data_IF_818988165788
#
_entry.id   IF_818988165788
#
_cell.length_a   1.000
_cell.length_b   1.000
_cell.length_c   1.000
_cell.angle_alpha   90.00
_cell.angle_beta   90.00
_cell.angle_gamma   90.00
#
_symmetry.space_group_name_H-M   'P 1'
#
loop_
_entity.id
_entity.type
_entity.pdbx_description
1 polymer ?
#
# COMPACT_ATOMS: atom_id res chain seq x y z
N UNK A 1 -1.64 8.09 8.66
CA UNK A 1 -1.29 9.15 7.31
C UNK A 1 -2.54 10.04 7.39
N UNK A 2 -3.17 10.92 7.30
CA UNK A 2 -4.25 11.76 7.28
C UNK A 2 -4.04 12.37 5.78
N UNK A 3 -5.32 12.50 5.00
CA UNK A 3 -5.21 13.16 3.68
C UNK A 3 -4.62 13.90 2.94
N UNK A 4 -4.44 14.83 3.48
CA UNK A 4 -3.71 16.16 3.90
C UNK A 4 -2.26 16.01 4.03
N UNK A 5 -1.85 15.20 4.71
CA UNK A 5 -0.67 14.47 4.56
C UNK A 5 -0.18 13.98 2.95
N UNK A 6 -0.78 13.34 2.32
CA UNK A 6 -0.90 12.99 1.06
C UNK A 6 -1.04 13.59 0.09
N UNK A 7 -1.98 14.95 0.17
CA UNK A 7 -2.18 15.98 -0.61
C UNK A 7 -0.57 17.02 -0.94
N UNK A 8 -0.47 17.39 0.45
CA UNK A 8 1.15 18.04 0.66
C UNK A 8 2.61 17.35 -0.12
N UNK A 9 2.57 16.08 0.40
CA UNK A 9 3.71 15.61 -0.44
C UNK A 9 3.06 15.10 -1.49
N UNK A 10 2.20 14.66 -2.23
CA UNK A 10 2.25 14.72 -4.03
C UNK A 10 2.56 16.30 -4.85
N UNK A 11 1.84 17.25 -3.62
CA UNK A 11 2.18 18.84 -4.44
C UNK A 11 4.08 18.70 -4.10
N UNK A 12 4.31 18.78 -3.38
CA UNK A 12 6.07 18.53 -2.96
C UNK A 12 6.72 18.05 -3.96
N UNK A 13 6.37 16.75 -4.21
CA UNK A 13 6.92 15.73 -5.22
C UNK A 13 6.88 16.43 -6.39
N UNK A 14 5.94 16.82 -6.68
CA UNK A 14 5.54 17.20 -8.28
C UNK A 14 5.91 18.56 -8.65
N UNK A 15 6.08 19.85 -7.43
CA UNK A 15 6.05 20.96 -7.71
C UNK A 15 4.88 21.64 -8.11
N UNK A 16 3.73 20.90 -7.88
CA UNK A 16 2.60 21.40 -8.39
C UNK A 16 2.30 22.55 -7.87
N UNK A 17 1.24 23.91 -8.40
CA UNK A 17 0.78 25.22 -8.19
C UNK A 17 -0.03 25.23 -7.59
N UNK A 18 -0.70 25.72 -6.99
CA UNK A 18 -2.42 25.90 -6.10
C UNK A 18 -3.12 26.50 -7.22
N UNK A 19 -3.30 26.64 -8.65
CA UNK A 19 -3.63 26.94 -9.58
C UNK A 19 -3.88 24.98 -10.28
N UNK A 20 -2.40 24.83 -10.60
CA UNK A 20 -2.80 23.29 -11.09
C UNK A 20 -3.26 22.20 -10.42
N UNK A 21 -3.28 22.17 -8.76
CA UNK A 21 -4.09 21.03 -8.21
C UNK A 21 -5.70 21.45 -8.06
N UNK A 22 -5.75 23.02 -8.47
CA UNK A 22 -7.45 23.51 -8.87
C UNK A 22 -7.96 22.15 -10.91
N UNK A 23 -6.85 22.79 -11.50
CA UNK A 23 -6.85 22.29 -12.44
C UNK A 23 -7.42 20.72 -12.69
N UNK A 24 -6.58 19.82 -11.87
CA UNK A 24 -6.44 18.41 -11.61
C UNK A 24 -8.02 18.26 -10.68
N UNK A 25 -8.70 18.95 -9.92
CA UNK A 25 -9.70 18.69 -9.50
C UNK A 25 -10.61 19.05 -10.75
N UNK A 26 -10.92 19.83 -11.57
CA UNK A 26 -11.53 20.21 -12.43
C UNK A 26 -11.62 18.82 -13.72
N UNK A 27 -10.47 18.43 -13.96
CA UNK A 27 -10.21 17.10 -14.50
C UNK A 27 -11.45 15.94 -14.06
N UNK A 28 -11.76 16.04 -12.73
CA UNK A 28 -12.60 14.81 -12.10
C UNK A 28 -13.96 15.65 -12.14
N UNK A 29 -14.56 16.90 -12.64
CA UNK A 29 -16.13 17.37 -12.78
C UNK A 29 -16.06 17.64 -10.89
N UNK A 30 -14.95 18.15 -10.30
CA UNK A 30 -14.99 18.52 -9.22
C UNK A 30 -14.33 20.36 -8.97
N UNK A 31 -15.78 21.09 -8.95
CA UNK A 31 -14.86 22.38 -8.85
C UNK A 31 -14.62 22.51 -7.71
N UNK A 32 -12.96 23.13 -6.75
CA UNK A 32 -12.22 23.61 -6.08
C UNK A 32 -11.77 25.15 -5.97
N UNK A 33 -12.06 25.87 -5.30
CA UNK A 33 -10.97 27.37 -4.98
C UNK A 33 -10.03 26.79 -4.50
N UNK A 34 -9.11 28.09 -4.90
CA UNK A 34 -7.71 27.79 -4.45
C UNK A 34 -7.62 28.10 -3.14
N UNK A 35 -8.42 28.90 -2.37
CA UNK A 35 -8.74 29.07 -0.91
C UNK A 35 -9.18 27.96 -0.48
N UNK A 36 -10.18 26.97 -1.11
CA UNK A 36 -9.73 25.47 -0.37
C UNK A 36 -8.63 24.90 -0.19
N UNK A 37 -8.09 24.98 -1.34
CA UNK A 37 -6.72 24.26 -1.94
C UNK A 37 -5.82 24.22 -0.63
N UNK A 38 -5.67 25.89 0.00
CA UNK A 38 -4.54 26.76 0.36
C UNK A 38 -5.16 26.03 2.08
N UNK A 39 -6.42 25.79 2.38
CA UNK A 39 -6.85 25.72 3.40
C UNK A 39 -6.60 24.18 3.94
N UNK A 40 -6.33 22.88 3.01
CA UNK A 40 -5.98 21.95 2.90
C UNK A 40 -4.63 21.41 3.19
N UNK A 41 -3.68 22.62 2.73
CA UNK A 41 -2.32 22.64 2.30
C UNK A 41 -1.50 23.01 4.06
N UNK A 42 -2.19 24.10 4.47
CA UNK A 42 -2.00 24.45 5.33
C UNK A 42 -1.61 23.14 7.04
N UNK A 43 -0.88 23.24 7.89
CA UNK A 43 -0.25 22.91 8.84
C UNK A 43 -1.33 21.91 9.88
N UNK A 44 -1.64 21.22 10.68
CA UNK A 44 -2.30 20.70 11.22
C UNK A 44 -2.71 21.62 12.47
N UNK A 45 -2.00 22.21 12.90
CA UNK A 45 -2.14 23.47 13.98
C UNK A 45 -2.25 24.70 13.51
N UNK A 46 -2.42 25.11 12.41
CA UNK A 46 -3.29 26.08 11.80
C UNK A 46 -4.74 26.62 12.01
N UNK A 47 -4.96 27.56 12.77
CA UNK A 47 -6.56 27.40 12.84
C UNK A 47 -7.78 27.63 11.70
N UNK A 48 -7.29 27.85 10.19
CA UNK A 48 -7.76 27.50 9.27
C UNK A 48 -7.08 26.49 8.26
N UNK A 49 -6.75 25.60 9.41
CA UNK A 49 -6.81 24.38 8.68
C UNK A 49 -7.82 23.26 8.32
N UNK A 50 -8.65 22.82 7.05
CA UNK A 50 -9.95 22.08 7.47
C UNK A 50 -9.19 20.76 6.77
N UNK A 51 -9.69 19.43 7.50
CA UNK A 51 -9.54 18.46 7.19
C UNK A 51 -9.73 17.92 5.88
N UNK A 52 -9.22 17.37 4.80
CA UNK A 52 -9.42 16.79 3.27
C UNK A 52 -10.61 15.57 3.38
N UNK A 53 -11.70 15.74 3.28
CA UNK A 53 -12.86 14.42 2.86
C UNK A 53 -11.95 13.29 1.77
N UNK A 54 -11.92 12.32 1.98
CA UNK A 54 -12.15 10.85 1.18
C UNK A 54 -12.31 11.62 -0.43
N UNK A 55 -13.85 11.49 -0.42
CA UNK A 55 -14.30 12.25 -1.78
C UNK A 55 -13.57 13.20 -2.40
N UNK A 56 -12.83 13.86 -1.64
CA UNK A 56 -12.09 15.22 -2.20
C UNK A 56 -10.59 14.55 -3.10
N UNK A 57 -10.05 13.90 -1.82
CA UNK A 57 -8.96 13.12 -2.25
C UNK A 57 -9.11 12.29 -3.30
N UNK A 58 -10.29 11.60 -3.57
CA UNK A 58 -10.46 10.70 -4.43
C UNK A 58 -10.68 11.37 -6.05
N UNK A 59 -11.61 12.45 -5.90
CA UNK A 59 -11.47 13.22 -7.18
C UNK A 59 -9.70 14.04 -7.40
N UNK A 60 -8.83 14.27 -6.43
CA UNK A 60 -7.59 14.55 -7.00
C UNK A 60 -6.86 13.84 -7.64
N UNK A 61 -7.06 12.29 -7.02
CA UNK A 61 -6.08 11.29 -8.08
C UNK A 61 -7.06 10.85 -8.82
N UNK A 62 -8.11 10.85 -9.00
CA UNK A 62 -8.73 10.31 -10.22
C UNK A 62 -8.59 11.43 -11.27
N UNK A 63 -8.41 13.12 -10.97
CA UNK A 63 -8.02 14.02 -12.01
C UNK A 63 -6.22 13.78 -12.12
N UNK A 64 -5.78 13.04 -11.11
CA UNK A 64 -4.64 13.41 -11.67
C UNK A 64 -3.65 11.74 -12.50
N UNK A 65 -4.80 10.80 -12.62
CA UNK A 65 -4.91 10.15 -13.41
C UNK A 65 -4.79 10.23 -15.06
N UNK A 66 -6.22 11.20 -15.05
CA UNK A 66 -6.86 12.09 -16.21
C UNK A 66 -5.30 12.54 -17.06
N UNK A 67 -4.67 13.26 -16.17
CA UNK A 67 -3.96 14.11 -16.51
C UNK A 67 -2.69 13.05 -16.45
N UNK A 68 -1.82 12.38 -16.56
CA UNK A 68 -1.08 11.68 -16.54
C UNK A 68 -1.10 10.44 -17.67
N UNK A 69 -1.89 10.11 -18.05
CA UNK A 69 -2.22 8.80 -18.61
C UNK A 69 -3.37 9.23 -19.69
N UNK A 70 -4.05 10.77 -19.72
CA UNK A 70 -5.15 10.54 -20.58
C UNK A 70 -6.67 10.36 -20.22
N UNK A 71 -7.95 10.45 -20.74
CA UNK A 71 -8.85 9.62 -20.48
C UNK A 71 -8.77 8.42 -21.01
N UNK A 72 -9.61 7.44 -20.63
CA UNK A 72 -9.31 5.96 -21.11
C UNK A 72 -10.71 5.84 -21.17
N UNK A 73 -10.99 5.73 -22.53
CA UNK A 73 -12.34 5.02 -22.91
C UNK A 73 -13.19 6.10 -22.62
N UNK A 74 -13.13 7.61 -22.86
CA UNK A 74 -14.05 8.65 -22.61
C UNK A 74 -15.01 8.53 -21.15
N UNK A 75 -14.55 8.00 -20.08
CA UNK A 75 -15.01 7.85 -18.90
C UNK A 75 -14.61 8.37 -17.79
N UNK A 76 -14.83 9.07 -17.45
CA UNK A 76 -14.18 9.86 -15.90
C UNK A 76 -14.62 8.59 -15.08
N UNK A 77 -13.34 8.93 -14.14
CA UNK A 77 -13.13 7.73 -13.18
C UNK A 77 -14.01 7.81 -12.02
N UNK A 78 -15.21 7.03 -11.50
CA UNK A 78 -16.14 7.24 -10.52
C UNK A 78 -15.32 7.71 -9.24
N UNK A 79 -15.33 9.04 -8.54
CA UNK A 79 -15.41 9.22 -7.43
C UNK A 79 -15.92 8.75 -6.16
N UNK A 80 -14.87 7.71 -5.63
CA UNK A 80 -15.15 6.86 -4.57
C UNK A 80 -15.41 7.71 -3.38
N UNK A 81 -16.44 7.06 -2.30
CA UNK A 81 -17.07 8.11 -1.70
C UNK A 81 -16.00 7.58 0.01
N UNK A 82 -15.68 6.37 0.09
CA UNK A 82 -14.53 6.17 0.85
C UNK A 82 -13.06 5.63 0.25
N UNK A 83 -11.92 6.11 1.02
CA UNK A 83 -10.92 5.91 0.42
C UNK A 83 -10.01 4.81 1.44
N UNK A 84 -9.64 3.79 0.83
CA UNK A 84 -8.52 2.54 1.50
C UNK A 84 -7.55 3.07 1.30
N UNK A 85 -6.63 2.52 1.92
CA UNK A 85 -4.90 2.83 1.56
C UNK A 85 -4.80 1.88 0.55
N UNK A 86 -5.24 0.96 -0.04
CA UNK A 86 -5.05 -0.53 -1.29
C UNK A 86 -5.77 0.72 -2.37
N UNK A 87 -6.35 1.55 -1.90
CA UNK A 87 -7.27 2.20 -3.37
C UNK A 87 -5.97 3.23 -3.56
N UNK A 88 -5.58 4.06 -2.69
CA UNK A 88 -5.25 5.09 -2.71
C UNK A 88 -3.32 4.99 -3.23
N UNK A 89 -3.20 3.51 -2.99
CA UNK A 89 -2.19 2.76 -3.56
C UNK A 89 -1.90 2.42 -4.85
N UNK A 90 -3.44 1.60 -5.75
CA UNK A 90 -3.69 1.06 -6.67
C UNK A 90 -3.52 2.62 -7.62
N UNK A 91 -4.52 3.65 -7.04
CA UNK A 91 -4.51 4.99 -7.83
C UNK A 91 -3.26 5.36 -8.20
N UNK A 92 -2.43 5.81 -7.35
CA UNK A 92 -1.03 6.33 -7.72
C UNK A 92 -0.03 5.26 -8.68
N UNK A 93 -0.26 3.98 -8.62
CA UNK A 93 0.46 3.43 -9.48
C UNK A 93 -0.13 3.34 -10.35
N UNK A 94 -1.05 3.72 -10.83
CA UNK A 94 -1.78 3.61 -12.02
C UNK A 94 -1.65 5.34 -12.52
N UNK A 95 -1.58 6.24 -11.53
CA UNK A 95 -0.84 7.68 -12.48
C UNK A 95 0.17 7.64 -12.96
N UNK A 96 1.25 7.07 -12.14
CA UNK A 96 2.20 6.90 -12.64
C UNK A 96 2.69 6.15 -13.81
N UNK A 97 1.99 4.99 -14.15
CA UNK A 97 2.15 4.03 -15.18
C UNK A 97 3.40 3.08 -14.28
N UNK A 98 2.89 2.99 -13.17
CA UNK A 98 4.35 2.21 -12.28
C UNK A 98 4.12 0.66 -12.51
N UNK A 99 4.76 -0.28 -13.04
CA UNK A 99 4.99 -1.76 -12.85
C UNK A 99 5.23 -2.06 -11.56
N UNK A 100 5.00 -3.12 -11.22
CA UNK A 100 4.80 -4.31 -9.72
C UNK A 100 6.34 -4.37 -9.45
N UNK A 101 7.29 -4.39 -10.56
CA UNK A 101 8.95 -4.55 -10.35
C UNK A 101 9.28 -3.02 -9.70
N UNK A 102 8.66 -1.84 -10.26
CA UNK A 102 9.20 -0.56 -9.96
C UNK A 102 8.66 -0.27 -8.65
N UNK A 103 7.66 -0.61 -8.95
CA UNK A 103 6.86 -0.08 -6.77
C UNK A 103 7.92 -1.25 -6.15
N UNK A 104 8.27 -2.08 -6.32
CA UNK A 104 9.44 -2.90 -5.61
C UNK A 104 10.73 -2.41 -5.38
N UNK A 105 11.24 -1.67 -6.53
CA UNK A 105 12.86 -0.90 -6.94
C UNK A 105 12.27 0.37 -5.90
N UNK A 106 11.43 0.90 -5.95
CA UNK A 106 11.24 1.84 -4.96
C UNK A 106 11.35 2.10 -3.17
N UNK A 107 10.07 0.66 -3.22
CA UNK A 107 10.16 0.44 -1.75
C UNK A 107 11.65 0.12 -1.55
N UNK A 108 12.77 -0.76 -1.84
CA UNK A 108 13.88 -0.86 -1.72
C UNK A 108 14.92 0.07 -1.26
N UNK A 109 14.62 1.08 -1.74
CA UNK A 109 15.00 2.81 -1.81
C UNK A 109 14.93 3.29 -0.72
N UNK A 110 13.68 2.71 0.00
CA UNK A 110 13.65 3.45 1.59
C UNK A 110 13.39 2.06 2.50
N UNK A 111 14.65 1.06 2.51
CA UNK A 111 15.05 -0.16 3.56
C UNK A 111 13.51 -0.97 3.56
N UNK A 112 12.87 -1.06 2.53
CA UNK A 112 11.36 -1.17 3.06
C UNK A 112 11.01 -2.80 1.89
N UNK A 113 11.51 -3.90 2.34
CA UNK A 113 11.70 -5.26 2.06
C UNK A 113 9.97 -5.28 1.87
N UNK A 114 9.30 -5.51 0.66
CA UNK A 114 8.22 -6.14 0.29
C UNK A 114 8.33 -7.30 -0.88
N UNK A 115 7.46 -8.66 -0.54
CA UNK A 115 7.79 -9.31 -1.82
C UNK A 115 6.63 -9.43 -2.68
N UNK A 116 6.51 -10.20 -3.66
CA UNK A 116 5.51 -10.01 -4.71
C UNK A 116 4.14 -10.30 -4.43
N UNK A 117 4.52 -11.09 -4.04
CA UNK A 117 3.07 -11.83 -3.86
C UNK A 117 2.17 -11.08 -2.81
N UNK A 118 2.86 -10.64 -2.13
CA UNK A 118 2.41 -9.43 -0.64
C UNK A 118 1.82 -8.06 -1.96
N UNK A 119 2.43 -7.69 -2.79
CA UNK A 119 2.60 -6.47 -3.17
C UNK A 119 1.42 -6.59 -4.30
N UNK A 120 0.75 -8.05 -4.54
CA UNK A 120 0.16 -8.45 -5.29
C UNK A 120 -1.28 -8.79 -4.83
N UNK A 121 -1.17 -9.11 -3.00
CA UNK A 121 -2.21 -9.31 -2.42
C UNK A 121 -3.16 -7.69 -1.95
N UNK A 122 -2.59 -6.77 -2.10
CA UNK A 122 -2.85 -5.14 -1.62
C UNK A 122 -3.84 -4.59 -2.82
N UNK A 123 -3.77 -4.93 -4.19
CA UNK A 123 -4.67 -5.00 -5.47
C UNK A 123 -5.73 -6.12 -5.49
N UNK A 124 -5.63 -7.31 -4.84
CA UNK A 124 -7.07 -8.12 -4.32
C UNK A 124 -8.38 -7.55 -4.49
N UNK A 125 -9.25 -7.85 -4.94
CA UNK A 125 -10.55 -7.30 -4.10
C UNK A 125 -10.67 -7.83 -2.72
N UNK A 126 -11.87 -6.94 -1.87
CA UNK A 126 -11.68 -7.73 -0.46
C UNK A 126 -11.93 -8.59 0.06
N UNK A 127 -13.03 -9.31 -1.12
CA UNK A 127 -13.49 -10.37 -0.66
C UNK A 127 -12.70 -12.17 -0.71
N UNK A 128 -11.73 -11.51 -1.79
CA UNK A 128 -10.55 -12.63 -2.07
C UNK A 128 -9.74 -13.21 -1.25
N UNK A 129 -9.69 -14.30 -0.74
CA UNK A 129 -9.05 -15.51 0.46
C UNK A 129 -7.39 -14.66 0.69
N UNK A 130 -7.02 -14.49 -0.93
CA UNK A 130 -5.42 -13.81 -0.27
C UNK A 130 -5.39 -12.12 -0.78
N UNK A 131 -6.56 -11.53 -0.11
CA UNK A 131 -6.72 -10.02 0.16
C UNK A 131 -5.59 -9.59 1.25
N UNK A 132 -5.55 -8.71 1.20
CA UNK A 132 -4.71 -7.86 2.41
C UNK A 132 -4.71 -6.32 2.43
N UNK A 133 -5.41 -6.23 3.41
CA UNK A 133 -5.42 -4.53 3.81
C UNK A 133 -3.42 -3.68 4.10
N UNK A 134 -3.69 -2.97 2.86
CA UNK A 134 -2.42 -2.28 3.17
C UNK A 134 -2.53 -0.94 4.31
N UNK A 135 -1.24 -0.80 5.05
CA UNK A 135 -1.16 -0.26 6.07
C UNK A 135 -0.50 1.10 5.80
N UNK A 136 -0.73 2.28 6.48
CA UNK A 136 -0.64 3.40 6.19
C UNK A 136 0.88 3.69 5.87
N UNK A 137 1.71 2.72 6.79
CA UNK A 137 3.54 2.87 6.12
C UNK A 137 3.78 2.60 4.60
N UNK A 138 2.77 1.76 4.55
CA UNK A 138 3.56 1.04 2.82
C UNK A 138 3.68 2.47 1.80
N UNK A 139 2.25 3.26 2.21
CA UNK A 139 1.60 4.80 1.17
C UNK A 139 2.98 5.67 1.93
N UNK A 140 2.91 5.36 3.20
CA UNK A 140 3.90 6.44 3.24
C UNK A 140 5.60 5.88 2.76
N UNK A 141 6.20 4.55 2.59
CA UNK A 141 7.36 4.83 2.16
C UNK A 141 7.20 4.98 0.76
N UNK A 142 6.26 4.82 0.06
CA UNK A 142 5.84 5.38 -1.33
C UNK A 142 6.61 6.00 -1.55
N UNK A 143 5.68 6.90 -1.01
CA UNK A 143 5.60 8.44 -1.41
C UNK A 143 7.19 8.69 -0.79
N UNK A 144 7.54 8.50 -0.18
CA UNK A 144 9.13 8.92 0.44
C UNK A 144 9.76 8.39 -0.59
N UNK A 145 9.42 7.17 -1.27
CA UNK A 145 10.92 6.75 -2.02
C UNK A 145 10.30 7.56 -3.65
N UNK A 146 8.95 7.71 -4.14
CA UNK A 146 8.42 9.09 -5.04
C UNK A 146 9.24 10.48 -4.77
N UNK A 147 9.38 11.05 -3.91
CA UNK A 147 9.90 12.21 -3.64
C UNK A 147 11.72 12.42 -3.72
N UNK A 148 11.90 11.00 -2.83
CA UNK A 148 13.71 11.09 -3.36
C UNK A 148 14.23 10.47 -4.60
N UNK A 149 13.47 10.03 -5.69
CA UNK A 149 13.40 9.98 -7.00
C UNK A 149 13.10 10.95 -7.71
N UNK A 150 12.20 11.79 -7.48
CA UNK A 150 11.47 12.98 -8.35
C UNK A 150 12.82 14.15 -7.81
N UNK A 151 13.18 13.89 -6.59
CA UNK A 151 13.49 15.58 -6.29
C UNK A 151 14.61 14.76 -4.87
N UNK A 152 16.09 14.49 -5.73
CA UNK A 152 17.35 13.71 -4.66
C UNK A 152 17.60 14.90 -4.39
N UNK A 153 17.18 14.90 -2.98
CA UNK A 153 17.58 15.77 -1.91
C UNK A 153 19.02 15.52 -1.86
N UNK A 154 19.64 16.75 -2.29
CA UNK A 154 21.54 16.48 -2.64
C UNK A 154 22.03 16.07 -0.93
N UNK A 155 22.48 15.16 -0.75
CA UNK A 155 23.04 14.77 0.62
C UNK A 155 23.93 15.73 1.18
N UNK A 156 23.87 16.47 2.11
CA UNK A 156 25.34 17.31 2.13
C UNK A 156 24.94 16.66 3.28
N UNK A 157 26.61 15.77 3.84
CA UNK A 157 27.23 14.64 4.70
C UNK A 157 26.53 15.26 5.49
N UNK A 158 25.75 14.60 6.66
CA UNK A 158 25.65 14.64 8.11
C UNK A 158 26.01 13.01 8.70
N UNK A 159 26.98 12.98 9.08
CA UNK A 159 27.58 12.22 9.89
C UNK A 159 27.33 11.24 10.16
N UNK A 160 27.98 10.22 9.56
CA UNK A 160 28.49 9.00 10.84
C UNK A 160 28.81 9.53 12.27
N UNK A 161 27.93 8.98 13.21
CA UNK A 161 28.71 8.61 14.63
C UNK A 161 27.45 8.37 15.37
N UNK A 162 27.06 7.21 16.14
CA UNK A 162 27.29 7.39 17.47
C UNK A 162 26.60 5.99 18.06
N UNK A 163 27.52 4.83 17.75
CA UNK A 163 27.02 3.35 18.46
C UNK A 163 28.02 4.50 19.67
N UNK A 164 26.68 4.32 20.82
CA UNK A 164 27.43 4.32 22.68
C UNK A 164 26.86 3.01 22.96
N UNK A 165 28.28 2.38 23.31
CA UNK A 165 29.14 1.97 24.14
C UNK A 165 28.54 2.67 25.91
N UNK A 166 27.87 2.40 26.22
CA UNK A 166 28.54 2.75 27.45
C UNK A 166 28.92 1.62 28.45
N UNK A 167 30.27 0.99 28.82
CA UNK A 167 30.75 -0.05 29.74
C UNK A 167 30.76 0.65 31.11
N UNK A 168 29.78 -0.18 31.71
CA UNK A 168 29.85 -0.20 33.29
C UNK A 168 30.55 -1.49 33.97
N UNK A 169 31.28 -1.92 34.09
CA UNK A 169 31.89 -3.07 34.83
C UNK A 169 31.16 -3.08 36.21
N UNK A 170 30.57 -4.22 36.48
CA UNK A 170 30.78 -4.78 38.03
C UNK A 170 30.92 -6.36 37.63
N UNK A 171 32.00 -6.88 38.50
CA UNK A 171 32.46 -7.96 38.31
C UNK A 171 31.28 -9.23 39.37
N UNK A 172 31.45 -10.41 38.26
CA UNK A 172 31.59 -11.82 39.51
C UNK A 172 30.21 -12.28 39.83
N UNK A 173 29.75 -13.27 40.73
CA UNK A 173 30.20 -14.55 39.96
C UNK A 173 28.45 -15.28 40.08
N UNK A 174 28.45 -16.16 39.17
CA UNK A 174 27.94 -17.81 38.91
C UNK A 174 27.15 -17.86 38.82
N UNK A 175 25.96 -18.57 37.87
CA UNK A 175 25.14 -19.92 37.76
C UNK A 175 24.88 -20.61 35.93
N UNK A 176 25.11 -21.22 35.64
CA UNK A 176 24.70 -22.38 34.39
C UNK A 176 23.11 -22.45 34.44
N UNK A 177 22.98 -21.73 33.90
CA UNK A 177 21.31 -22.64 33.33
C UNK A 177 20.90 -22.51 31.70
N UNK A 178 21.21 -23.74 31.26
CA UNK A 178 20.59 -24.21 30.26
C UNK A 178 19.47 -23.70 29.68
N UNK A 179 18.98 -23.16 28.94
CA UNK A 179 17.80 -23.15 28.12
C UNK A 179 18.26 -23.42 26.73
N UNK A 180 16.68 -24.28 26.39
CA UNK A 180 16.62 -24.85 24.86
C UNK A 180 16.72 -23.42 23.68
N UNK A 181 17.05 -23.91 22.44
CA UNK A 181 17.24 -22.74 21.56
C UNK A 181 15.60 -22.28 20.66
N UNK A 182 15.49 -21.07 21.10
CA UNK A 182 14.10 -21.39 20.12
C UNK A 182 13.49 -21.54 18.65
N UNK A 183 13.11 -22.62 18.30
CA UNK A 183 13.15 -22.40 16.51
C UNK A 183 12.23 -20.92 16.10
N UNK A 184 12.88 -20.85 15.02
CA UNK A 184 11.92 -19.74 14.20
C UNK A 184 10.26 -19.75 14.32
N UNK A 185 9.60 -18.97 15.16
CA UNK A 185 7.92 -19.02 15.70
C UNK A 185 7.76 -18.58 13.73
N UNK A 186 6.58 -19.75 13.17
CA UNK A 186 6.28 -19.74 11.91
C UNK A 186 5.00 -18.80 12.16
N UNK A 187 5.27 -17.81 10.94
CA UNK A 187 4.66 -16.95 10.97
C UNK A 187 3.37 -16.72 10.53
N UNK A 188 2.41 -16.23 11.44
CA UNK A 188 0.57 -16.55 11.08
C UNK A 188 0.75 -16.05 10.13
N UNK A 189 0.05 -16.69 9.19
CA UNK A 189 -0.43 -16.54 8.06
C UNK A 189 -1.05 -15.60 8.19
N UNK A 190 -1.29 -14.60 7.27
CA UNK A 190 -2.40 -13.64 7.52
C UNK A 190 -3.97 -14.14 6.61
N UNK A 191 -5.12 -14.49 7.51
CA UNK A 191 -6.37 -14.93 7.07
C UNK A 191 -7.42 -13.68 7.26
N UNK A 192 -7.55 -13.62 5.74
CA UNK A 192 -8.89 -12.03 5.48
C UNK A 192 -9.62 -12.46 6.08
N UNK A 193 -9.92 -11.39 7.35
CA UNK A 193 -11.43 -11.37 7.82
C UNK A 193 -12.61 -11.41 6.78
N UNK A 194 -12.74 -10.83 6.24
CA UNK A 194 -13.99 -9.98 4.48
C UNK A 194 -14.03 -11.13 4.13
N UNK A 195 -13.17 -12.42 4.11
CA UNK A 195 -13.31 -13.54 2.90
C UNK A 195 -14.94 -14.11 3.44
N UNK A 196 -15.91 -14.33 2.40
CA UNK A 196 -17.30 -15.02 2.51
C UNK A 196 -16.48 -16.54 2.46
N UNK A 197 -16.58 -17.22 3.23
CA UNK A 197 -16.56 -18.46 3.53
C UNK A 197 -17.12 -18.81 2.45
N UNK A 198 -16.19 -19.57 1.57
CA UNK A 198 -16.78 -20.71 0.49
C UNK A 198 -16.87 -21.89 1.27
N UNK A 199 -18.19 -22.56 1.15
CA UNK A 199 -18.45 -23.76 1.48
C UNK A 199 -17.64 -24.92 0.94
N UNK A 200 -16.69 -25.31 2.21
CA UNK A 200 -15.94 -26.54 1.71
C UNK A 200 -17.03 -27.28 1.13
N UNK A 201 -16.00 -27.79 -0.50
CA UNK A 201 -16.26 -28.79 -1.12
C UNK A 201 -16.51 -30.16 -0.19
N UNK A 202 -17.63 -29.91 -0.04
CA UNK A 202 -17.79 -31.74 0.85
C UNK A 202 -16.47 -32.68 -0.18
N UNK A 203 -15.96 -33.40 0.98
CA UNK A 203 -15.05 -34.53 0.19
C UNK A 203 -16.19 -35.46 -0.60
N UNK A 204 -15.79 -35.65 -1.74
CA UNK A 204 -16.55 -35.52 -2.74
C UNK A 204 -16.20 -37.58 -2.68
N UNK A 205 -17.20 -38.18 -2.26
CA UNK A 205 -17.44 -39.98 -2.20
C UNK A 205 -16.72 -39.88 -3.37
N UNK A 206 -15.36 -40.82 -2.71
CA UNK A 206 -14.52 -42.09 -4.17
C UNK A 206 -15.25 -42.45 -4.42
N UNK A 207 -15.94 -43.01 -5.54
CA UNK A 207 -16.94 -43.76 -6.06
C UNK A 207 -16.07 -45.04 -5.89
N UNK A 208 -16.12 -46.04 -5.09
CA UNK A 208 -15.70 -47.72 -5.20
C UNK A 208 -16.05 -48.05 -6.08
N UNK A 209 -15.63 -48.08 -7.30
CA UNK A 209 -16.12 -48.79 -8.43
C UNK A 209 -15.37 -50.24 -8.31
N UNK A 210 -15.94 -50.87 -8.13
CA UNK A 210 -15.94 -52.65 -7.93
C UNK A 210 -14.76 -53.14 -9.03
N UNK A 211 -14.06 -53.86 -8.75
CA UNK A 211 -12.89 -54.37 -9.48
C UNK A 211 -13.34 -54.49 -11.03
N UNK A 212 -15.08 -55.69 -10.63
CA UNK A 212 -15.84 -55.71 -12.12
C UNK A 212 -15.96 -54.84 -13.47
N UNK A 213 -16.13 -54.17 -12.29
CA UNK A 213 -16.53 -52.60 -13.55
C UNK A 213 -15.41 -51.91 -14.20
N UNK A 214 -14.30 -52.08 -14.10
CA UNK A 214 -12.77 -51.43 -14.16
C UNK A 214 -12.40 -52.82 -15.70
N UNK A 215 -12.64 -54.26 -15.50
CA UNK A 215 -12.24 -55.17 -16.37
C UNK A 215 -13.59 -55.79 -16.30
N UNK A 216 -13.90 -55.77 -17.68
CA UNK A 216 -15.51 -56.86 -18.31
C UNK A 216 -14.69 -58.07 -18.28
N UNK A 217 -15.42 -59.21 -17.39
CA UNK A 217 -15.74 -60.36 -17.11
C UNK A 217 -14.95 -61.06 -18.85
N UNK A 218 -13.78 -61.54 -18.43
CA UNK A 218 -13.19 -62.13 -19.80
C UNK A 218 -14.02 -63.81 -19.47
N UNK A 219 -14.75 -63.99 -20.40
CA UNK A 219 -15.55 -65.31 -20.40
C UNK A 219 -14.46 -66.32 -20.86
N UNK A 220 -14.38 -67.39 -20.31
CA UNK A 220 -14.17 -68.80 -21.20
C UNK A 220 -15.19 -69.78 -19.93
#
# INVERSE_FOLDING_TARGET
MTNNDILRRLRFTFNYTDKQLCDLFALADVGVTTEQVVNWLKKDDDKDQVNLPDQKLAAFLNGWIVKNRGKKDGQLPVNEKQLTNNLILNKIKIALSLKADDILSLLKKVDFNLGKAELSAFFRKPDHKHYRQCKDQIVRNLLTALQQHHRPIKASPAGDNAESTVKSQVKSPVKKQTTQGARPNKSKVYVNPNAKAKSTPKSGNTLKLKPEQIWGTTDK
#
